data_IF_194878100598
#
_entry.id   IF_194878100598
#
_cell.length_a   1.000
_cell.length_b   1.000
_cell.length_c   1.000
_cell.angle_alpha   90.00
_cell.angle_beta   90.00
_cell.angle_gamma   90.00
#
_symmetry.space_group_name_H-M   'P 1'
#
loop_
_entity.id
_entity.type
_entity.pdbx_description
1 polymer ?
#
# COMPACT_ATOMS: atom_id res chain seq x y z
N UNK A 1 9.21 22.67 -33.00
CA UNK A 1 8.87 23.55 -33.43
C UNK A 1 9.79 24.51 -32.60
N UNK A 2 9.85 25.61 -32.81
CA UNK A 2 9.99 26.92 -32.02
C UNK A 2 9.25 27.00 -30.78
N UNK A 3 8.09 27.21 -30.77
CA UNK A 3 7.47 27.68 -29.64
C UNK A 3 7.42 25.99 -28.67
N UNK A 4 7.14 24.73 -28.91
CA UNK A 4 7.65 23.80 -28.35
C UNK A 4 8.68 24.01 -27.51
N UNK A 5 10.07 23.99 -28.34
CA UNK A 5 11.28 24.29 -27.57
C UNK A 5 11.45 25.78 -26.61
N UNK A 6 10.64 26.32 -26.57
CA UNK A 6 10.50 27.77 -25.91
C UNK A 6 9.73 27.45 -24.90
N UNK A 7 8.35 26.62 -25.00
CA UNK A 7 7.39 26.01 -23.68
C UNK A 7 8.41 25.18 -22.80
N UNK A 8 9.18 24.25 -23.55
CA UNK A 8 9.86 23.51 -22.38
C UNK A 8 10.94 23.91 -22.08
N UNK A 9 11.68 24.50 -22.63
CA UNK A 9 13.14 25.77 -21.88
C UNK A 9 12.14 26.58 -20.17
N UNK A 10 10.86 26.78 -20.76
CA UNK A 10 9.97 27.43 -19.81
C UNK A 10 9.35 26.63 -18.67
N UNK A 11 8.92 25.61 -18.94
CA UNK A 11 8.37 24.68 -18.31
C UNK A 11 9.87 24.33 -17.25
N UNK A 12 10.95 23.83 -17.94
CA UNK A 12 12.29 23.62 -16.98
C UNK A 12 12.63 25.07 -16.30
N UNK A 13 12.43 26.12 -16.54
CA UNK A 13 12.93 27.10 -15.55
C UNK A 13 11.81 27.47 -14.80
N UNK A 14 10.80 27.13 -14.59
CA UNK A 14 9.58 27.07 -14.03
C UNK A 14 10.14 25.92 -12.92
N UNK A 15 10.15 24.85 -13.01
CA UNK A 15 11.01 24.12 -12.14
C UNK A 15 11.47 24.40 -11.12
N UNK A 16 12.88 25.18 -11.30
CA UNK A 16 13.76 25.80 -10.89
C UNK A 16 13.51 26.51 -9.99
N UNK A 17 11.76 26.98 -10.04
CA UNK A 17 11.74 27.99 -9.21
C UNK A 17 11.08 27.74 -7.89
N UNK A 18 10.67 26.51 -7.67
CA UNK A 18 9.88 25.53 -6.56
C UNK A 18 11.08 25.48 -5.46
N UNK A 19 11.08 25.58 -4.64
CA UNK A 19 11.50 25.28 -3.21
C UNK A 19 11.64 23.53 -3.16
N UNK A 20 11.20 22.82 -3.13
CA UNK A 20 11.07 21.69 -3.59
C UNK A 20 12.13 21.09 -4.34
N UNK A 21 12.39 21.40 -5.60
CA UNK A 21 13.71 21.24 -6.60
C UNK A 21 14.80 21.97 -6.17
N UNK A 22 16.04 21.00 -6.38
CA UNK A 22 17.01 21.03 -6.02
C UNK A 22 17.82 21.43 -7.72
N UNK A 23 17.41 20.70 -8.18
CA UNK A 23 17.73 20.87 -9.75
C UNK A 23 17.02 20.72 -11.09
N UNK A 24 16.67 21.48 -11.88
CA UNK A 24 16.05 20.61 -13.43
C UNK A 24 17.53 20.77 -14.13
N UNK A 25 17.41 19.34 -15.28
CA UNK A 25 18.75 19.31 -16.23
C UNK A 25 17.74 19.17 -17.47
N UNK A 26 17.60 20.17 -18.16
CA UNK A 26 16.83 20.26 -19.86
C UNK A 26 17.77 20.68 -20.59
N UNK A 27 17.30 20.93 -21.58
CA UNK A 27 18.40 21.41 -23.32
C UNK A 27 18.69 22.91 -23.22
N UNK A 28 17.84 23.54 -22.01
CA UNK A 28 18.45 24.86 -21.90
C UNK A 28 19.86 24.47 -21.33
N UNK A 29 20.11 23.97 -20.32
CA UNK A 29 21.15 24.17 -19.44
C UNK A 29 22.23 23.31 -20.02
N UNK A 30 22.38 22.08 -21.20
CA UNK A 30 23.27 21.81 -21.90
C UNK A 30 24.51 22.83 -22.44
N UNK A 31 25.59 22.72 -22.69
CA UNK A 31 26.67 23.43 -22.83
C UNK A 31 27.53 22.70 -23.91
N UNK A 32 28.01 23.28 -24.67
CA UNK A 32 29.33 23.01 -25.70
C UNK A 32 30.76 23.53 -25.43
N UNK A 33 31.55 22.43 -25.50
CA UNK A 33 33.04 22.70 -25.19
C UNK A 33 33.61 23.09 -26.17
N UNK A 34 33.68 24.65 -26.36
CA UNK A 34 34.59 25.92 -27.25
C UNK A 34 35.90 26.06 -27.13
N UNK A 35 36.76 25.28 -28.25
CA UNK A 35 38.12 25.90 -27.80
C UNK A 35 38.11 27.12 -27.80
N UNK A 36 38.74 28.51 -27.16
CA UNK A 36 39.30 29.45 -27.13
C UNK A 36 40.51 29.61 -27.55
N UNK A 37 41.41 30.23 -29.03
CA UNK A 37 42.20 30.46 -29.06
C UNK A 37 43.27 31.70 -28.16
N UNK A 38 42.55 32.78 -27.39
CA UNK A 38 43.16 33.91 -26.89
C UNK A 38 42.48 34.19 -25.06
N UNK A 39 42.94 33.87 -24.23
CA UNK A 39 43.90 32.75 -24.18
C UNK A 39 43.81 31.20 -24.34
N UNK A 40 44.55 30.40 -25.09
CA UNK A 40 44.09 28.67 -25.43
C UNK A 40 43.36 28.15 -24.12
N UNK A 41 42.05 28.00 -24.02
CA UNK A 41 41.83 27.75 -23.04
C UNK A 41 39.86 26.57 -23.42
N UNK A 42 39.93 25.88 -23.10
CA UNK A 42 38.14 25.21 -23.15
C UNK A 42 37.28 25.94 -22.52
N UNK A 43 36.23 26.69 -23.26
CA UNK A 43 35.15 27.50 -22.43
C UNK A 43 33.94 26.56 -23.04
N UNK A 44 32.91 26.68 -21.73
CA UNK A 44 31.52 26.03 -22.00
C UNK A 44 30.23 27.51 -22.18
N UNK A 45 30.10 26.87 -23.41
CA UNK A 45 28.95 27.82 -23.80
C UNK A 45 27.62 27.31 -24.14
N UNK A 46 26.29 27.87 -23.54
CA UNK A 46 24.99 27.56 -23.41
C UNK A 46 24.93 26.97 -24.98
N UNK A 47 24.49 26.21 -24.95
CA UNK A 47 23.66 25.22 -26.50
C UNK A 47 22.73 26.24 -26.82
N UNK A 48 21.55 26.42 -25.96
CA UNK A 48 20.80 27.27 -26.20
C UNK A 48 20.77 28.76 -25.65
N UNK A 49 21.60 29.74 -26.45
CA UNK A 49 21.68 30.70 -25.98
C UNK A 49 19.97 32.02 -25.52
N UNK A 50 19.11 32.18 -26.44
CA UNK A 50 18.13 32.59 -26.72
C UNK A 50 16.99 32.21 -27.23
N UNK A 51 15.86 32.28 -27.29
CA UNK A 51 14.66 32.32 -27.70
C UNK A 51 14.81 31.60 -28.74
N UNK A 52 14.05 30.53 -29.20
CA UNK A 52 14.29 30.24 -30.48
C UNK A 52 13.15 30.83 -31.40
N UNK A 53 13.45 31.57 -32.79
CA UNK A 53 12.30 32.66 -33.02
C UNK A 53 11.96 31.63 -34.37
N UNK A 54 12.89 31.27 -34.74
CA UNK A 54 12.87 30.35 -36.26
C UNK A 54 12.75 28.95 -36.16
N UNK A 55 11.84 28.37 -37.60
CA UNK A 55 11.96 27.13 -37.56
C UNK A 55 13.20 26.67 -38.06
N UNK A 56 13.95 27.06 -38.53
CA UNK A 56 15.43 27.21 -39.75
C UNK A 56 16.03 27.13 -38.05
N UNK A 57 16.24 27.69 -37.32
CA UNK A 57 17.16 27.77 -36.22
C UNK A 57 16.84 26.75 -35.12
N UNK A 58 15.01 26.21 -35.04
CA UNK A 58 15.03 24.93 -33.86
C UNK A 58 15.02 23.55 -34.75
N UNK A 59 15.13 23.53 -36.35
CA UNK A 59 16.02 22.55 -36.94
C UNK A 59 17.62 22.77 -36.82
N UNK A 60 18.11 23.32 -36.68
CA UNK A 60 19.71 23.51 -36.61
C UNK A 60 20.00 23.03 -35.59
N UNK A 61 19.43 23.20 -33.96
CA UNK A 61 19.20 23.54 -32.69
C UNK A 61 19.32 21.31 -32.90
N UNK A 62 18.16 20.79 -33.43
CA UNK A 62 17.75 19.50 -33.17
C UNK A 62 19.17 18.75 -34.14
N UNK A 63 19.05 19.62 -35.29
CA UNK A 63 20.58 18.25 -36.11
C UNK A 63 22.01 18.70 -34.94
N UNK A 64 22.31 19.64 -34.50
CA UNK A 64 23.22 19.92 -33.72
C UNK A 64 23.47 18.75 -32.51
N UNK A 65 22.23 19.10 -31.86
CA UNK A 65 22.11 17.52 -30.50
C UNK A 65 21.94 16.73 -30.82
N UNK A 66 21.27 16.17 -32.24
CA UNK A 66 21.65 14.38 -32.50
C UNK A 66 23.21 13.93 -32.87
N UNK A 67 23.50 15.27 -34.10
CA UNK A 67 24.36 14.82 -34.55
C UNK A 67 25.75 15.14 -33.85
N UNK A 68 25.77 16.11 -33.46
CA UNK A 68 27.10 16.71 -33.19
C UNK A 68 27.69 16.53 -31.29
N UNK A 69 26.65 16.13 -30.58
CA UNK A 69 26.67 15.96 -29.06
C UNK A 69 26.53 15.15 -28.83
N UNK A 70 27.26 13.64 -29.02
CA UNK A 70 27.21 12.41 -28.44
C UNK A 70 27.10 12.60 -27.14
N UNK A 71 28.28 13.18 -26.19
CA UNK A 71 28.04 12.87 -24.71
C UNK A 71 26.85 12.71 -23.74
N UNK A 72 25.68 13.62 -25.29
CA UNK A 72 24.33 13.72 -23.81
C UNK A 72 23.42 12.43 -24.61
N UNK A 73 23.83 11.75 -25.68
CA UNK A 73 23.24 10.10 -25.97
C UNK A 73 22.86 9.68 -25.06
N UNK A 74 21.62 8.99 -24.66
CA UNK A 74 21.22 8.18 -23.33
C UNK A 74 21.14 9.05 -21.88
N UNK A 75 21.73 10.49 -22.37
CA UNK A 75 21.90 11.06 -21.25
C UNK A 75 20.97 12.19 -21.17
N UNK A 76 20.19 12.84 -22.45
CA UNK A 76 19.56 13.97 -21.96
C UNK A 76 18.54 13.46 -23.76
N UNK A 77 18.98 12.89 -24.74
CA UNK A 77 18.08 12.04 -26.06
C UNK A 77 18.47 11.15 -26.24
N UNK A 78 17.58 10.41 -26.92
CA UNK A 78 17.63 9.03 -27.49
C UNK A 78 17.73 9.19 -28.88
N UNK A 79 18.79 8.73 -30.11
CA UNK A 79 18.90 8.75 -31.02
C UNK A 79 17.89 8.29 -31.97
N UNK A 80 17.43 6.51 -31.49
CA UNK A 80 16.95 5.54 -31.64
C UNK A 80 14.94 6.23 -31.74
N UNK A 81 14.92 6.12 -30.79
CA UNK A 81 13.65 6.85 -30.08
C UNK A 81 13.31 8.32 -30.69
N UNK A 82 14.05 8.99 -30.76
CA UNK A 82 13.97 11.11 -31.22
C UNK A 82 13.70 11.35 -29.96
N UNK A 83 13.18 10.94 -28.95
CA UNK A 83 13.18 11.24 -27.81
C UNK A 83 13.89 12.53 -26.81
N UNK A 84 13.58 12.99 -25.95
CA UNK A 84 14.15 14.04 -25.96
C UNK A 84 14.06 13.69 -23.85
N UNK A 85 14.40 13.94 -23.04
CA UNK A 85 14.43 14.06 -21.65
C UNK A 85 14.67 15.24 -20.99
N UNK A 86 14.62 15.27 -19.64
CA UNK A 86 14.64 16.40 -18.71
C UNK A 86 14.59 15.58 -17.51
N UNK A 87 15.86 15.91 -16.57
CA UNK A 87 15.89 15.25 -14.99
C UNK A 87 15.48 16.53 -14.23
N UNK A 88 14.71 15.99 -13.04
CA UNK A 88 14.43 16.68 -11.82
C UNK A 88 15.01 16.55 -10.68
N UNK A 89 15.84 16.84 -9.99
CA UNK A 89 16.16 16.49 -8.86
C UNK A 89 15.84 17.26 -7.75
N UNK A 90 14.77 16.62 -6.75
CA UNK A 90 13.93 16.93 -5.56
C UNK A 90 15.06 16.85 -4.39
N UNK A 91 14.91 17.93 -3.89
CA UNK A 91 15.76 17.70 -2.25
C UNK A 91 15.93 16.85 -1.80
N UNK A 92 16.73 16.20 -0.81
CA UNK A 92 16.60 14.97 -0.57
C UNK A 92 16.39 15.11 0.92
N UNK A 93 15.47 16.00 1.77
CA UNK A 93 15.42 16.01 2.74
C UNK A 93 13.37 16.02 2.41
N UNK A 94 13.17 16.65 1.14
CA UNK A 94 11.93 16.63 0.86
C UNK A 94 11.26 15.16 0.48
N UNK A 95 12.51 14.52 -0.02
CA UNK A 95 11.90 13.33 -0.69
C UNK A 95 11.40 12.43 0.28
N UNK A 96 11.33 12.17 1.17
CA UNK A 96 10.71 11.25 2.45
C UNK A 96 9.40 12.19 3.14
N UNK A 97 8.85 13.17 2.97
CA UNK A 97 8.09 13.95 3.60
C UNK A 97 6.76 13.75 2.23
N UNK A 98 5.70 14.33 2.96
CA UNK A 98 4.60 14.24 2.47
C UNK A 98 4.68 16.13 1.48
N UNK A 99 5.40 16.29 1.98
CA UNK A 99 5.96 17.64 0.70
C UNK A 99 6.00 17.33 -0.62
N UNK A 100 6.82 16.44 -0.40
CA UNK A 100 6.52 15.40 -1.88
C UNK A 100 5.94 15.16 -2.76
N UNK A 101 4.57 14.72 -2.04
CA UNK A 101 3.32 14.13 -2.31
C UNK A 101 2.22 15.50 -2.78
N UNK A 102 2.69 16.60 -2.18
CA UNK A 102 2.32 17.66 -2.69
C UNK A 102 2.53 18.43 -4.11
N UNK A 103 3.85 18.68 -4.37
CA UNK A 103 4.50 18.84 -5.37
C UNK A 103 4.73 18.25 -6.27
N UNK A 104 4.26 16.93 -6.43
CA UNK A 104 3.97 16.05 -7.53
C UNK A 104 2.53 15.78 -7.86
N UNK A 105 1.50 15.76 -7.04
CA UNK A 105 0.05 16.03 -7.37
C UNK A 105 -0.22 17.66 -7.48
N UNK A 106 0.54 18.49 -7.14
CA UNK A 106 -0.87 19.83 -7.21
C UNK A 106 0.67 20.94 -7.99
N UNK A 107 1.78 20.53 -8.10
CA UNK A 107 2.44 21.45 -9.28
C UNK A 107 3.10 20.48 -10.72
N UNK A 108 3.97 19.16 -10.31
CA UNK A 108 4.52 19.11 -11.32
C UNK A 108 3.55 18.07 -12.13
N UNK A 109 2.82 17.78 -11.86
CA UNK A 109 1.54 16.84 -12.60
C UNK A 109 0.76 17.93 -13.37
N UNK A 110 -0.05 19.23 -12.71
CA UNK A 110 -0.84 20.25 -13.78
C UNK A 110 0.18 20.64 -14.78
N UNK A 111 1.72 21.20 -14.05
CA UNK A 111 2.83 21.66 -15.13
C UNK A 111 2.44 20.79 -16.48
N UNK A 112 2.61 19.75 -16.24
CA UNK A 112 2.78 18.87 -17.52
C UNK A 112 1.75 18.48 -18.21
N UNK A 113 0.73 18.36 -17.83
CA UNK A 113 -0.64 18.89 -18.19
C UNK A 113 -1.15 19.65 -19.12
N UNK A 114 -1.01 21.10 -18.64
CA UNK A 114 -0.70 22.28 -19.30
C UNK A 114 0.34 22.10 -19.92
N UNK A 115 1.48 21.48 -20.52
CA UNK A 115 2.35 21.95 -21.28
C UNK A 115 2.11 20.63 -22.65
N UNK A 116 1.38 19.55 -21.90
CA UNK A 116 1.17 18.79 -23.04
C UNK A 116 -0.57 19.35 -23.71
N UNK A 117 -1.50 19.71 -23.53
CA UNK A 117 -2.95 20.67 -23.63
C UNK A 117 -2.23 21.49 -24.94
N UNK A 118 -0.93 22.23 -24.21
CA UNK A 118 -0.82 23.51 -25.33
C UNK A 118 -0.01 22.99 -26.30
N UNK A 119 0.41 22.40 -26.31
CA UNK A 119 1.66 21.67 -27.27
C UNK A 119 1.35 20.56 -28.17
N UNK A 120 0.34 19.66 -27.73
CA UNK A 120 0.20 18.03 -28.44
C UNK A 120 1.54 17.29 -28.71
N UNK A 121 2.67 17.81 -27.73
CA UNK A 121 3.65 17.14 -27.42
C UNK A 121 3.16 15.95 -26.10
N UNK A 122 3.21 14.69 -26.44
CA UNK A 122 3.33 13.56 -25.58
C UNK A 122 4.60 13.82 -24.41
N UNK A 123 4.17 13.76 -23.39
CA UNK A 123 5.29 14.12 -22.19
C UNK A 123 5.01 12.99 -20.94
N UNK A 124 5.81 12.16 -20.63
CA UNK A 124 6.42 10.99 -19.91
C UNK A 124 7.16 11.41 -18.85
N UNK A 125 6.64 11.27 -17.79
CA UNK A 125 7.11 11.46 -16.25
C UNK A 125 7.11 10.11 -15.75
N UNK A 126 8.47 10.12 -15.26
CA UNK A 126 9.42 8.67 -14.24
C UNK A 126 9.98 8.94 -13.20
N UNK A 127 10.18 8.46 -12.21
CA UNK A 127 11.37 7.90 -10.82
C UNK A 127 11.05 8.25 -9.77
N UNK A 128 11.66 7.42 -8.73
CA UNK A 128 11.07 6.91 -7.55
C UNK A 128 10.45 7.98 -6.63
N UNK A 129 10.56 9.38 -6.25
CA UNK A 129 9.75 9.99 -5.56
C UNK A 129 8.34 10.09 -6.64
N UNK A 130 8.15 10.07 -7.61
CA UNK A 130 6.91 9.96 -8.58
C UNK A 130 6.48 9.10 -8.61
N UNK A 131 7.07 7.81 -8.86
CA UNK A 131 6.66 6.14 -8.79
C UNK A 131 6.03 6.18 -7.15
N UNK A 132 6.54 6.55 -6.20
CA UNK A 132 6.15 6.17 -4.60
C UNK A 132 4.92 7.22 -4.84
N UNK A 133 4.44 8.50 -5.11
CA UNK A 133 3.57 9.02 -4.78
C UNK A 133 2.36 9.01 -5.87
N UNK A 134 2.71 8.27 -7.06
CA UNK A 134 1.50 7.95 -7.67
C UNK A 134 1.05 6.45 -6.98
N UNK A 135 1.75 5.16 -6.43
CA UNK A 135 1.41 4.42 -5.90
C UNK A 135 0.92 4.70 -4.34
N UNK A 136 0.92 5.40 -3.71
CA UNK A 136 0.51 5.96 -2.81
C UNK A 136 -0.55 6.12 -2.71
N UNK A 137 -0.62 7.39 -3.66
CA UNK A 137 -2.20 7.69 -4.37
C UNK A 137 -3.66 6.67 -4.77
N UNK A 138 -2.83 5.92 -5.57
CA UNK A 138 -3.53 4.87 -6.04
C UNK A 138 -4.04 3.64 -4.90
N UNK A 139 -3.35 3.28 -3.84
CA UNK A 139 -3.67 2.92 -2.54
C UNK A 139 -4.54 3.32 -1.83
N UNK A 140 -4.26 4.65 -1.71
CA UNK A 140 -5.70 5.60 -0.92
C UNK A 140 -6.99 5.52 -1.41
N UNK A 141 -6.64 5.61 -3.23
CA UNK A 141 -8.12 5.90 -3.38
C UNK A 141 -8.85 4.42 -4.11
N UNK A 142 -8.14 3.08 -3.33
CA UNK A 142 -8.46 1.71 -3.61
C UNK A 142 -8.80 1.36 -2.13
N UNK A 143 -7.97 2.13 -0.82
CA UNK A 143 -8.51 1.72 0.46
C UNK A 143 -9.99 2.01 1.20
N UNK A 144 -11.23 2.59 0.31
CA UNK A 144 -12.25 2.40 1.00
C UNK A 144 -12.86 1.12 0.23
N UNK A 145 -12.47 0.88 -0.90
CA UNK A 145 -13.48 0.15 -1.89
C UNK A 145 -13.16 -1.09 -1.27
N UNK A 146 -11.86 -1.66 -1.01
CA UNK A 146 -10.98 -3.09 -0.04
C UNK A 146 -11.24 -2.78 1.62
N UNK A 147 -11.92 -1.64 2.04
CA UNK A 147 -12.19 -1.84 3.48
C UNK A 147 -13.41 -2.17 3.49
N UNK A 148 -14.58 -1.54 2.44
CA UNK A 148 -15.64 -1.37 2.33
C UNK A 148 -16.42 -2.68 1.79
N UNK A 149 -15.27 -3.46 1.05
CA UNK A 149 -15.40 -5.06 0.22
C UNK A 149 -15.12 -5.67 1.69
N UNK A 150 -13.90 -5.56 2.56
CA UNK A 150 -13.96 -6.76 3.71
C UNK A 150 -14.74 -6.53 4.47
N UNK A 151 -15.56 -5.49 4.91
CA UNK A 151 -16.56 -5.49 5.71
C UNK A 151 -17.67 -5.73 5.46
N UNK A 152 -18.04 -6.03 4.30
CA UNK A 152 -19.53 -6.58 3.47
C UNK A 152 -19.47 -7.52 3.48
N UNK A 153 -17.70 -8.78 2.79
CA UNK A 153 -18.19 -9.90 2.89
C UNK A 153 -18.19 -10.22 4.32
N UNK A 154 -17.19 -10.04 5.35
CA UNK A 154 -17.06 -10.10 6.50
C UNK A 154 -18.57 -10.41 7.94
N UNK A 155 -19.41 -9.30 7.08
CA UNK A 155 -21.11 -9.13 7.81
C UNK A 155 -21.94 -10.02 6.88
N UNK A 156 -21.17 -10.28 6.00
CA UNK A 156 -22.57 -11.72 5.32
C UNK A 156 -22.17 -12.78 6.27
N UNK A 157 -20.87 -13.14 6.46
CA UNK A 157 -20.56 -14.24 6.76
C UNK A 157 -20.94 -14.57 8.32
N UNK A 158 -20.79 -13.23 9.02
CA UNK A 158 -20.94 -13.57 10.53
C UNK A 158 -22.71 -13.43 10.44
N UNK A 159 -23.09 -12.45 9.40
CA UNK A 159 -25.35 -12.63 9.26
C UNK A 159 -24.96 -14.29 9.46
N UNK A 160 -24.26 -14.99 8.25
CA UNK A 160 -24.60 -16.47 8.11
C UNK A 160 -24.54 -17.23 9.02
N UNK A 161 -23.23 -16.93 10.13
CA UNK A 161 -22.89 -17.83 11.17
C UNK A 161 -23.82 -17.39 12.15
N UNK A 162 -23.98 -16.60 12.59
CA UNK A 162 -25.07 -16.56 13.91
C UNK A 162 -26.23 -16.27 13.79
N UNK A 163 -26.70 -16.14 12.79
CA UNK A 163 -28.42 -15.68 12.31
C UNK A 163 -28.75 -14.92 13.39
N UNK A 164 -28.09 -13.85 13.44
CA UNK A 164 -28.39 -12.57 14.43
C UNK A 164 -27.81 -11.51 14.43
N UNK A 165 -29.21 -10.80 13.87
CA UNK A 165 -28.55 -9.19 13.46
C UNK A 165 -27.89 -8.26 14.62
N UNK A 166 -27.99 -8.60 15.95
CA UNK A 166 -27.34 -8.17 16.84
C UNK A 166 -25.80 -8.48 17.44
N UNK A 167 -25.84 -9.48 16.90
CA UNK A 167 -24.34 -10.21 17.17
C UNK A 167 -23.67 -9.77 16.13
N UNK A 168 -23.74 -9.74 14.76
CA UNK A 168 -23.53 -9.41 13.95
C UNK A 168 -22.71 -7.65 13.86
N UNK A 169 -24.20 -6.62 14.24
CA UNK A 169 -24.16 -5.27 14.22
C UNK A 169 -22.88 -4.90 15.73
N UNK A 170 -22.94 -5.80 16.56
CA UNK A 170 -22.07 -5.72 17.56
C UNK A 170 -20.37 -5.70 17.37
N UNK A 171 -20.37 -6.76 16.47
CA UNK A 171 -18.81 -7.48 16.01
C UNK A 171 -18.25 -5.77 15.19
N UNK A 172 -19.11 -6.07 13.85
CA UNK A 172 -19.01 -4.60 12.87
C UNK A 172 -18.16 -3.46 13.58
N UNK A 173 -19.65 -2.67 14.69
CA UNK A 173 -19.25 -1.27 15.70
C UNK A 173 -17.69 -1.87 16.16
N UNK A 174 -17.40 -2.82 16.32
CA UNK A 174 -16.11 -3.07 17.23
C UNK A 174 -15.22 -3.29 16.38
N UNK A 175 -15.29 -3.76 15.37
CA UNK A 175 -14.25 -3.55 13.90
C UNK A 175 -13.55 -2.20 13.53
N UNK A 176 -14.71 -1.93 13.32
CA UNK A 176 -14.86 -0.42 12.69
C UNK A 176 -14.38 0.40 13.61
N UNK A 177 -14.30 0.53 14.52
CA UNK A 177 -13.73 1.31 15.59
C UNK A 177 -12.08 1.01 15.42
N UNK A 178 -12.06 -0.66 15.65
CA UNK A 178 -10.75 -0.75 16.00
C UNK A 178 -9.92 -0.59 14.15
N UNK A 179 -10.73 -0.39 13.27
CA UNK A 179 -9.96 -0.31 12.29
C UNK A 179 -9.83 1.82 11.91
N UNK A 180 -10.64 2.54 12.64
CA UNK A 180 -10.84 3.88 13.06
C UNK A 180 -9.10 3.68 13.71
N UNK A 181 -9.06 3.13 14.64
CA UNK A 181 -7.71 3.51 15.52
C UNK A 181 -6.82 2.88 14.98
N UNK A 182 -6.82 2.12 13.85
CA UNK A 182 -5.36 1.62 13.15
C UNK A 182 -4.72 3.13 12.44
N UNK A 183 -5.86 3.54 11.53
CA UNK A 183 -5.64 4.68 11.33
C UNK A 183 -5.52 5.79 12.28
N UNK A 184 -6.21 6.25 13.22
CA UNK A 184 -5.31 6.97 13.90
C UNK A 184 -4.28 6.95 14.45
N UNK A 185 -3.74 5.61 15.08
CA UNK A 185 -2.43 5.51 15.49
C UNK A 185 -1.47 5.00 14.40
N UNK A 186 -1.87 5.21 12.85
CA UNK A 186 -0.89 5.53 11.54
C UNK A 186 -0.06 6.70 11.69
N UNK A 187 -1.46 7.77 12.11
CA UNK A 187 -1.35 9.24 11.84
C UNK A 187 -0.44 10.08 13.05
N UNK A 188 -0.81 9.67 14.45
CA UNK A 188 -0.14 10.02 15.07
C UNK A 188 1.17 9.60 14.86
N UNK A 189 1.83 8.61 14.72
CA UNK A 189 3.13 8.27 14.51
C UNK A 189 3.74 9.04 13.65
N UNK A 190 2.97 9.55 12.59
CA UNK A 190 3.70 10.02 11.54
C UNK A 190 3.78 9.73 10.37
N UNK A 191 3.46 8.36 10.12
CA UNK A 191 3.57 7.06 9.37
C UNK A 191 2.87 7.45 7.83
N UNK A 192 3.76 7.49 7.10
CA UNK A 192 2.82 7.18 5.60
C UNK A 192 2.40 6.64 5.05
N UNK A 193 1.02 6.62 4.02
CA UNK A 193 0.41 5.26 4.04
C UNK A 193 1.33 4.72 2.91
N UNK A 194 1.16 3.58 2.73
CA UNK A 194 2.39 2.44 1.88
C UNK A 194 1.69 1.25 1.63
N UNK A 195 2.15 0.61 0.56
CA UNK A 195 2.18 -0.46 0.12
C UNK A 195 1.37 -1.56 1.77
N UNK A 196 2.42 -1.87 2.16
CA UNK A 196 2.09 -2.46 3.70
C UNK A 196 1.39 -1.95 4.77
N UNK A 197 1.67 -0.89 4.93
CA UNK A 197 0.49 0.06 5.90
C UNK A 197 -1.01 -0.40 5.94
N UNK A 198 -1.32 0.23 4.26
CA UNK A 198 -2.62 -0.36 3.71
C UNK A 198 -3.30 -1.52 3.88
N UNK A 199 -2.30 -2.31 4.25
CA UNK A 199 -3.11 -3.75 4.63
C UNK A 199 -3.24 -4.17 5.95
N UNK A 200 -3.04 -3.00 6.87
CA UNK A 200 -3.28 -2.79 8.71
C UNK A 200 -4.95 -3.21 8.79
N UNK A 201 -5.97 -2.07 7.77
CA UNK A 201 -7.28 -2.32 8.39
C UNK A 201 -7.61 -3.57 8.05
N UNK A 202 -7.33 -4.02 6.63
CA UNK A 202 -8.06 -5.65 6.83
C UNK A 202 -7.52 -6.87 7.47
N UNK A 203 -6.69 -6.14 8.08
CA UNK A 203 -5.86 -7.32 8.94
C UNK A 203 -6.25 -6.96 10.37
N UNK A 204 -6.62 -6.36 11.03
CA UNK A 204 -7.31 -6.17 11.55
C UNK A 204 -9.20 -6.45 11.65
N UNK A 205 -9.64 -6.65 10.70
CA UNK A 205 -10.81 -7.07 10.13
C UNK A 205 -10.63 -8.38 10.67
N UNK A 206 -9.65 -9.18 9.92
CA UNK A 206 -9.42 -10.45 10.18
C UNK A 206 -9.18 -10.89 11.43
N UNK A 207 -8.47 -10.31 12.30
CA UNK A 207 -7.96 -10.85 13.73
C UNK A 207 -9.24 -10.36 15.21
N UNK A 208 -10.01 -8.83 14.64
CA UNK A 208 -10.68 -8.74 15.59
C UNK A 208 -12.05 -9.08 15.42
N UNK A 209 -12.59 -9.65 14.27
CA UNK A 209 -13.77 -11.09 14.19
C UNK A 209 -13.95 -12.04 15.21
N UNK A 210 -12.28 -12.75 15.30
CA UNK A 210 -12.62 -14.15 16.31
C UNK A 210 -12.84 -13.46 17.36
N UNK A 211 -12.09 -12.59 17.90
CA UNK A 211 -12.17 -11.95 19.12
C UNK A 211 -13.49 -11.49 19.78
N UNK A 212 -14.40 -11.16 18.69
CA UNK A 212 -15.86 -10.65 18.96
C UNK A 212 -16.65 -12.27 18.72
N UNK A 213 -16.15 -12.99 17.89
CA UNK A 213 -16.79 -14.63 17.76
C UNK A 213 -16.65 -15.51 19.29
N UNK A 214 -15.46 -15.21 19.76
CA UNK A 214 -15.00 -16.15 20.55
C UNK A 214 -15.93 -15.70 22.10
N UNK A 215 -15.84 -14.06 22.25
CA UNK A 215 -16.58 -13.48 23.66
C UNK A 215 -18.06 -13.79 23.54
N UNK A 216 -18.72 -13.46 22.42
CA UNK A 216 -20.27 -13.41 21.54
C UNK A 216 -20.52 -14.42 22.20
N UNK A 217 -19.74 -15.94 21.43
CA UNK A 217 -20.29 -16.98 21.58
C UNK A 217 -20.65 -17.82 23.36
N UNK A 218 -19.16 -17.32 24.08
CA UNK A 218 -19.08 -17.89 25.00
C UNK A 218 -19.91 -16.89 26.22
N UNK A 219 -20.31 -15.79 26.06
CA UNK A 219 -21.29 -15.04 26.47
C UNK A 219 -22.99 -15.63 26.43
N UNK A 220 -23.14 -16.36 25.38
CA UNK A 220 -24.56 -16.87 24.97
C UNK A 220 -24.39 -18.29 25.97
N UNK A 221 -23.43 -18.71 25.91
CA UNK A 221 -23.08 -20.37 26.43
C UNK A 221 -23.31 -19.97 27.82
N UNK A 222 -22.59 -18.98 28.73
CA UNK A 222 -22.94 -18.98 30.31
C UNK A 222 -24.32 -18.25 30.47
N UNK A 223 -24.90 -17.26 29.62
CA UNK A 223 -26.28 -16.62 30.07
C UNK A 223 -27.18 -18.15 30.01
N UNK A 224 -26.77 -19.25 28.92
CA UNK A 224 -28.07 -19.97 28.88
C UNK A 224 -27.93 -20.71 30.03
N UNK A 225 -26.63 -21.04 30.76
CA UNK A 225 -26.24 -21.75 31.92
C UNK A 225 -26.70 -21.16 32.68
N UNK A 226 -27.24 -19.67 32.91
CA UNK A 226 -26.78 -19.41 34.65
C UNK A 226 -27.60 -18.66 34.36
N UNK A 227 -28.94 -18.32 33.36
CA UNK A 227 -30.04 -16.86 32.84
C UNK A 227 -29.88 -16.02 33.49
N UNK A 228 -28.16 -15.39 34.45
CA UNK A 228 -27.72 -14.12 35.04
C UNK A 228 -26.87 -13.22 34.36
N UNK A 229 -27.19 -12.02 33.44
CA UNK A 229 -26.75 -11.27 32.62
C UNK A 229 -25.20 -10.70 33.20
N UNK A 230 -25.31 -10.50 34.26
CA UNK A 230 -24.07 -9.95 35.36
C UNK A 230 -22.93 -10.73 35.45
N UNK A 231 -23.63 -12.10 35.67
CA UNK A 231 -22.42 -13.92 35.91
C UNK A 231 -21.83 -13.81 34.59
N UNK A 232 -22.79 -13.27 33.59
CA UNK A 232 -22.18 -14.42 32.04
C UNK A 232 -21.20 -13.40 31.53
N UNK A 233 -21.34 -12.21 32.34
CA UNK A 233 -20.29 -11.25 31.43
C UNK A 233 -18.97 -11.17 32.38
N UNK A 234 -19.18 -11.56 33.97
CA UNK A 234 -18.39 -11.55 34.48
C UNK A 234 -17.13 -12.68 34.09
N UNK A 235 -17.43 -13.99 33.52
CA UNK A 235 -17.07 -14.86 33.12
C UNK A 235 -16.80 -15.09 32.03
N UNK A 236 -17.22 -14.17 31.13
CA UNK A 236 -16.29 -14.03 29.89
C UNK A 236 -15.44 -13.21 29.96
N UNK A 237 -15.50 -12.26 30.24
CA UNK A 237 -13.90 -11.27 31.12
C UNK A 237 -13.20 -12.33 31.56
N UNK A 238 -13.37 -12.93 32.40
CA UNK A 238 -12.18 -14.01 33.73
C UNK A 238 -11.79 -15.09 32.46
N UNK A 239 -12.77 -15.95 32.04
CA UNK A 239 -11.97 -17.33 31.51
C UNK A 239 -11.62 -16.83 29.89
N UNK A 240 -12.37 -16.13 29.69
CA UNK A 240 -12.32 -16.14 28.05
C UNK A 240 -11.16 -14.64 27.67
N UNK A 241 -11.47 -13.66 28.28
CA UNK A 241 -9.93 -12.26 28.37
C UNK A 241 -8.97 -12.98 28.39
N UNK A 242 -8.87 -14.29 29.66
CA UNK A 242 -7.51 -14.51 29.08
C UNK A 242 -7.13 -15.73 28.14
N UNK A 243 -7.90 -16.11 27.80
CA UNK A 243 -7.67 -17.04 26.70
C UNK A 243 -7.79 -16.08 24.90
N UNK A 244 -8.19 -15.08 25.01
CA UNK A 244 -8.48 -14.36 23.81
C UNK A 244 -7.03 -13.21 23.96
N UNK A 245 -6.09 -12.82 25.42
CA UNK A 245 -5.87 -11.85 25.17
C UNK A 245 -3.88 -13.04 25.09
N UNK A 246 -4.01 -13.99 25.93
CA UNK A 246 -2.76 -14.49 24.94
C UNK A 246 -2.71 -14.78 23.00
N UNK A 247 -3.75 -15.24 22.75
CA UNK A 247 -3.73 -15.41 21.55
C UNK A 247 -3.55 -13.90 20.80
N UNK A 248 -4.18 -13.00 21.22
CA UNK A 248 -4.12 -11.39 20.71
C UNK A 248 -2.55 -10.78 20.70
N UNK A 249 -1.29 -11.85 22.08
CA UNK A 249 -0.24 -11.48 22.76
C UNK A 249 1.12 -12.13 21.89
N UNK A 250 0.62 -13.53 21.30
CA UNK A 250 1.35 -14.42 19.94
C UNK A 250 0.90 -13.87 18.96
N UNK A 251 -0.07 -13.79 18.23
CA UNK A 251 -0.01 -12.76 17.21
C UNK A 251 0.63 -11.41 16.97
N UNK A 252 0.60 -10.46 18.09
CA UNK A 252 1.48 -9.46 18.14
C UNK A 252 3.00 -9.29 18.45
N UNK A 253 3.25 -10.13 18.62
CA UNK A 253 4.65 -10.90 19.02
C UNK A 253 5.28 -11.32 17.82
N UNK A 254 4.25 -11.77 16.91
CA UNK A 254 4.50 -12.56 15.51
C UNK A 254 5.05 -10.75 14.92
N UNK A 255 3.92 -10.07 14.92
CA UNK A 255 4.28 -8.83 13.93
C UNK A 255 5.23 -8.03 14.77
N UNK A 256 5.66 -7.87 15.36
CA UNK A 256 6.60 -7.32 16.72
C UNK A 256 8.02 -7.97 15.85
N UNK A 257 8.29 -8.93 15.39
CA UNK A 257 9.62 -9.27 14.69
C UNK A 257 9.83 -8.52 13.38
N UNK A 258 8.73 -8.29 12.76
CA UNK A 258 9.08 -7.40 11.56
C UNK A 258 9.93 -5.95 11.92
N UNK A 259 9.75 -5.21 13.35
CA UNK A 259 10.33 -4.10 14.10
C UNK A 259 12.00 -4.55 14.07
N UNK A 260 12.27 -5.98 14.34
CA UNK A 260 14.21 -6.25 14.16
C UNK A 260 14.31 -5.80 12.77
N UNK A 261 13.99 -5.54 11.41
CA UNK A 261 13.99 -5.82 9.81
C UNK A 261 14.85 -4.22 10.28
N UNK A 262 16.13 -4.15 8.85
CA UNK A 262 16.60 -3.35 8.41
C UNK A 262 15.57 -2.32 7.57
N UNK A 263 14.63 -2.44 7.10
CA UNK A 263 13.32 -2.08 6.42
C UNK A 263 12.64 -1.07 7.30
N UNK A 264 12.68 0.29 7.10
CA UNK A 264 11.62 1.07 7.37
C UNK A 264 9.98 0.87 7.53
N UNK A 265 9.68 0.61 6.02
CA UNK A 265 8.15 -0.20 5.57
C UNK A 265 7.98 -1.08 6.41
N UNK A 266 8.40 -2.04 7.03
CA UNK A 266 8.20 -3.52 7.66
C UNK A 266 8.38 -3.15 9.27
N UNK A 267 9.02 -2.18 9.35
CA UNK A 267 9.34 -1.58 10.87
C UNK A 267 8.30 -0.63 11.39
N UNK A 268 7.73 0.06 10.32
CA UNK A 268 6.40 1.27 10.58
C UNK A 268 5.41 -0.03 10.92
N UNK A 269 5.37 -1.28 9.78
CA UNK A 269 3.87 -1.69 9.35
C UNK A 269 4.04 -2.97 11.25
N UNK A 270 5.07 -3.35 11.27
CA UNK A 270 5.53 -4.00 12.53
C UNK A 270 4.62 -3.32 13.75
N UNK A 271 5.04 -2.27 13.82
CA UNK A 271 4.71 -1.23 14.84
C UNK A 271 3.67 -1.19 15.14
N UNK A 272 2.89 -0.81 13.76
CA UNK A 272 1.53 -0.32 14.01
C UNK A 272 0.48 -1.35 13.89
N UNK A 273 0.89 -2.60 13.81
CA UNK A 273 -0.20 -4.10 13.76
C UNK A 273 0.31 -4.62 14.67
N UNK A 274 1.13 -4.59 15.31
CA UNK A 274 1.15 -5.04 16.92
C UNK A 274 0.22 -4.59 17.60
N UNK A 275 0.86 -2.92 18.08
CA UNK A 275 0.04 -1.94 18.73
C UNK A 275 -1.66 -1.98 18.78
N UNK A 276 -2.16 -2.40 17.18
CA UNK A 276 -3.75 -2.74 17.02
C UNK A 276 -4.36 -3.83 17.10
N UNK A 277 -3.49 -4.85 17.37
CA UNK A 277 -3.92 -6.47 17.94
C UNK A 277 -4.45 -6.21 18.88
N UNK A 278 -3.39 -5.65 19.61
CA UNK A 278 -3.97 -5.42 20.92
C UNK A 278 -4.98 -4.29 21.59
N UNK A 279 -4.63 -3.40 20.74
CA UNK A 279 -6.08 -2.34 20.74
C UNK A 279 -7.24 -2.74 20.36
N UNK A 280 -7.19 -3.87 19.58
CA UNK A 280 -8.66 -4.62 18.94
C UNK A 280 -9.01 -5.93 19.79
N UNK A 281 -8.44 -6.04 20.58
CA UNK A 281 -8.57 -6.88 21.56
C UNK A 281 -9.03 -6.13 22.51
N UNK A 282 -8.28 -4.68 23.50
CA UNK A 282 -8.79 -4.40 24.66
C UNK A 282 -10.31 -3.98 24.49
N UNK A 283 -10.72 -3.04 22.76
CA UNK A 283 -12.11 -2.82 22.60
C UNK A 283 -13.23 -3.89 22.69
N UNK A 284 -12.50 -4.90 21.62
CA UNK A 284 -13.67 -6.07 22.08
C UNK A 284 -13.83 -6.65 23.46
N UNK A 285 -13.05 -6.52 24.46
CA UNK A 285 -13.00 -6.66 25.76
C UNK A 285 -13.98 -5.44 26.34
N UNK A 286 -14.29 -4.71 25.86
CA UNK A 286 -14.84 -3.25 26.65
C UNK A 286 -16.28 -3.19 25.94
N UNK A 287 -15.94 -3.38 24.98
CA UNK A 287 -17.04 -2.41 23.98
C UNK A 287 -18.28 -3.90 23.70
N UNK A 288 -18.02 -5.05 24.09
CA UNK A 288 -19.09 -6.36 23.50
C UNK A 288 -19.86 -6.26 25.22
N UNK A 289 -18.84 -6.42 26.82
CA UNK A 289 -19.70 -6.60 27.35
C UNK A 289 -20.25 -5.57 27.76
N UNK A 290 -19.77 -4.30 27.92
CA UNK A 290 -20.96 -2.74 27.39
C UNK A 290 -22.15 -2.73 26.69
N UNK A 291 -22.03 -2.70 25.50
CA UNK A 291 -23.43 -3.14 24.88
C UNK A 291 -24.29 -4.52 24.90
N UNK A 292 -23.69 -5.42 25.54
CA UNK A 292 -24.69 -6.72 25.99
C UNK A 292 -25.09 -6.17 27.29
N UNK A 293 -24.66 -5.81 28.22
CA UNK A 293 -24.82 -5.13 29.90
C UNK A 293 -26.57 -4.14 29.32
N UNK A 294 -26.34 -3.14 28.11
CA UNK A 294 -27.61 -2.69 27.89
C UNK A 294 -28.36 -3.04 26.89
N UNK A 295 -28.68 -4.51 26.35
CA UNK A 295 -29.05 -4.94 25.92
C UNK A 295 -30.34 -5.98 26.83
N UNK A 296 -31.48 -6.07 26.22
CA UNK A 296 -32.23 -7.41 26.56
C UNK A 296 -31.86 -8.52 26.00
N UNK A 297 -31.62 -9.17 27.25
CA UNK A 297 -31.47 -11.25 27.13
C UNK A 297 -31.35 -11.50 25.74
N UNK A 298 -30.59 -12.19 25.37
CA UNK A 298 -30.52 -12.94 23.86
C UNK A 298 -31.49 -14.12 23.50
N UNK A 299 -32.77 -13.65 22.71
CA UNK A 299 -33.63 -14.62 22.87
C UNK A 299 -33.39 -16.43 22.23
N UNK A 300 -33.97 -17.38 22.51
CA UNK A 300 -33.12 -18.36 22.06
C UNK A 300 -33.10 -18.87 20.95
N UNK A 301 -33.49 -18.09 19.86
CA UNK A 301 -33.59 -18.51 18.45
C UNK A 301 -31.89 -17.99 17.53
N UNK A 302 -31.07 -17.48 18.72
CA UNK A 302 -29.83 -17.53 18.32
C UNK A 302 -28.59 -18.65 18.59
N UNK A 303 -29.41 -19.88 19.59
CA UNK A 303 -28.64 -20.75 20.14
C UNK A 303 -28.73 -21.76 19.37
N UNK A 304 -29.12 -21.96 18.13
CA UNK A 304 -29.49 -23.31 17.13
C UNK A 304 -28.53 -23.13 16.50
N UNK A 305 -27.40 -22.71 15.87
CA UNK A 305 -26.31 -22.36 15.52
C UNK A 305 -25.15 -24.28 15.95
N UNK A 306 -25.34 -24.53 17.11
CA UNK A 306 -24.89 -25.85 17.72
C UNK A 306 -25.67 -26.54 17.64
N UNK A 307 -26.45 -26.83 16.96
CA UNK A 307 -27.34 -28.24 16.72
C UNK A 307 -27.31 -28.74 14.97
N UNK A 308 -26.48 -28.76 14.40
CA UNK A 308 -26.67 -28.87 13.21
C UNK A 308 -25.98 -30.38 13.08
N UNK A 309 -26.80 -31.56 12.01
CA UNK A 309 -26.18 -32.49 12.08
C UNK A 309 -25.20 -33.07 11.27
N UNK A 310 -24.75 -31.90 10.00
CA UNK A 310 -23.95 -31.92 8.76
C UNK A 310 -22.46 -31.66 10.05
N UNK A 311 -22.43 -30.72 10.91
CA UNK A 311 -21.61 -30.36 11.72
C UNK A 311 -20.98 -31.51 12.37
N UNK A 312 -21.59 -32.33 13.56
CA UNK A 312 -21.36 -33.46 13.88
C UNK A 312 -21.11 -34.27 13.08
N UNK A 313 -21.87 -34.79 12.06
CA UNK A 313 -21.12 -35.76 10.63
C UNK A 313 -20.01 -35.29 10.16
N UNK A 314 -19.57 -34.41 9.90
CA UNK A 314 -18.87 -33.93 9.72
C UNK A 314 -17.36 -34.23 10.54
N UNK A 315 -17.47 -33.79 11.65
CA UNK A 315 -16.55 -33.52 13.09
C UNK A 315 -16.32 -35.63 13.28
N UNK A 316 -17.48 -36.23 13.22
CA UNK A 316 -17.41 -37.56 13.31
C UNK A 316 -16.80 -38.19 11.96
N UNK A 317 -16.70 -37.67 10.77
CA UNK A 317 -16.09 -38.40 9.83
C UNK A 317 -14.82 -37.84 9.56
N UNK A 318 -14.36 -36.67 10.46
CA UNK A 318 -12.72 -36.22 10.41
C UNK A 318 -12.27 -37.28 11.74
N UNK A 319 -12.73 -37.13 13.04
CA UNK A 319 -12.34 -38.29 13.86
C UNK A 319 -12.19 -39.95 13.38
N UNK A 320 -13.45 -40.13 12.83
CA UNK A 320 -13.28 -41.45 12.31
C UNK A 320 -11.90 -41.43 10.96
N UNK A 321 -11.84 -40.52 10.35
CA UNK A 321 -10.76 -40.52 9.19
C UNK A 321 -9.28 -40.31 10.06
N UNK A 322 -8.95 -39.73 11.17
CA UNK A 322 -8.08 -39.46 11.51
C UNK A 322 -7.61 -41.06 12.66
N UNK A 323 -8.24 -41.11 13.45
CA UNK A 323 -8.23 -42.77 13.90
C UNK A 323 -8.09 -43.65 13.27
N UNK A 324 -8.77 -44.28 11.96
CA UNK A 324 -8.69 -45.09 11.52
C UNK A 324 -7.34 -45.54 9.95
N UNK A 325 -7.27 -44.42 9.52
CA UNK A 325 -6.43 -43.82 8.79
C UNK A 325 -5.01 -42.87 8.62
N UNK A 326 -4.73 -42.91 9.65
CA UNK A 326 -3.88 -42.40 10.72
C UNK A 326 -2.22 -42.22 9.46
N UNK A 327 -1.54 -43.52 9.36
CA UNK A 327 -0.50 -43.97 8.38
C UNK A 327 -0.72 -43.13 6.57
N UNK A 328 -2.04 -43.13 6.33
CA UNK A 328 -2.52 -42.59 4.98
C UNK A 328 -2.44 -41.14 5.35
N UNK A 329 -2.96 -40.74 6.76
CA UNK A 329 -2.73 -39.04 6.62
C UNK A 329 -0.98 -38.15 6.99
N UNK A 330 -0.26 -39.51 7.74
CA UNK A 330 1.08 -38.90 8.00
C UNK A 330 1.61 -39.38 6.79
N UNK A 331 1.49 -40.25 5.73
CA UNK A 331 2.43 -40.48 4.31
C UNK A 331 1.67 -39.11 3.30
N UNK A 332 0.40 -38.76 3.04
CA UNK A 332 -0.07 -37.64 2.47
C UNK A 332 0.61 -36.63 2.61
N UNK A 333 0.21 -36.12 4.47
CA UNK A 333 1.22 -35.00 4.83
C UNK A 333 2.77 -34.82 4.66
N UNK A 334 3.81 -35.84 4.47
CA UNK A 334 4.60 -35.65 4.44
C UNK A 334 5.12 -35.68 2.75
N UNK A 335 4.62 -36.17 2.24
CA UNK A 335 4.75 -35.70 0.67
C UNK A 335 3.85 -34.60 0.22
N UNK A 336 2.75 -33.81 1.13
CA UNK A 336 2.57 -32.59 0.64
C UNK A 336 3.57 -31.53 1.35
N UNK A 337 4.35 -31.99 2.85
CA UNK A 337 5.68 -31.52 2.56
C UNK A 337 6.93 -31.36 1.93
N UNK A 338 7.10 -32.23 1.33
CA UNK A 338 7.99 -32.27 0.26
C UNK A 338 7.66 -31.68 -1.16
N UNK A 339 6.71 -31.92 -1.38
CA UNK A 339 6.03 -31.05 -2.60
C UNK A 339 6.04 -29.44 -2.13
N UNK A 340 5.69 -29.17 -1.38
CA UNK A 340 5.51 -28.07 -0.45
C UNK A 340 7.02 -27.15 -0.99
N UNK A 341 8.47 -27.92 -0.05
CA UNK A 341 9.63 -27.26 0.34
C UNK A 341 10.11 -27.82 -1.66
N UNK A 342 9.62 -28.82 -2.20
CA UNK A 342 10.55 -28.54 -3.87
C UNK A 342 9.91 -26.85 -4.59
N UNK A 343 8.30 -26.45 -4.37
CA UNK A 343 7.88 -25.41 -4.53
C UNK A 343 8.67 -23.89 -3.94
N UNK A 344 8.91 -24.21 -3.01
CA UNK A 344 9.59 -22.98 -2.41
C UNK A 344 11.18 -23.08 -2.75
N UNK A 345 11.76 -24.13 -3.30
CA UNK A 345 13.19 -23.89 -4.05
C UNK A 345 12.83 -22.72 -5.11
N UNK A 346 12.16 -23.13 -6.05
CA UNK A 346 11.19 -22.85 -7.17
C UNK A 346 11.48 -21.39 -6.95
N UNK A 347 11.29 -20.55 -5.87
CA UNK A 347 10.37 -18.83 -5.38
C UNK A 347 11.89 -18.06 -5.88
N UNK A 348 11.87 -16.97 -7.18
CA UNK A 348 12.30 -15.94 -7.37
C UNK A 348 12.33 -15.01 -6.93
N UNK A 349 13.20 -14.32 -6.08
CA UNK A 349 12.93 -13.35 -5.32
C UNK A 349 13.10 -11.93 -6.45
N UNK A 350 12.15 -11.26 -6.93
CA UNK A 350 12.47 -9.99 -7.67
C UNK A 350 12.32 -8.53 -6.48
N UNK A 351 13.14 -8.18 -6.79
CA UNK A 351 13.06 -6.33 -5.82
C UNK A 351 12.39 -5.68 -6.52
N UNK A 352 12.23 -5.83 -7.73
CA UNK A 352 11.77 -4.34 -8.52
C UNK A 352 9.85 -4.08 -8.01
N UNK A 353 10.21 -2.77 -7.65
CA UNK A 353 9.16 -2.48 -7.42
C UNK A 353 7.99 -1.95 -8.76
N UNK A 354 8.31 -2.11 -9.79
CA UNK A 354 7.76 -1.87 -10.96
C UNK A 354 6.53 -2.84 -11.16
N UNK A 355 7.09 -4.58 -11.28
CA UNK A 355 6.85 -5.40 -10.94
C UNK A 355 5.47 -5.89 -10.29
N UNK A 356 5.10 -5.50 -8.61
CA UNK A 356 4.19 -4.85 -8.32
C UNK A 356 3.28 -4.20 -8.37
N UNK A 357 3.15 -3.04 -9.89
CA UNK A 357 1.95 -2.38 -10.25
C UNK A 357 1.60 -2.62 -11.18
N UNK A 358 0.14 -2.54 -11.01
CA UNK A 358 -1.30 -2.65 -12.27
C UNK A 358 -0.35 -2.08 -13.50
N UNK A 359 -0.36 -3.33 -14.50
CA UNK A 359 0.30 -3.55 -16.15
C UNK A 359 -0.36 -2.52 -16.64
N UNK A 360 -1.73 -1.97 -16.99
CA UNK A 360 -2.85 -1.39 -17.34
C UNK A 360 -2.68 0.28 -17.25
N UNK A 361 -1.99 0.87 -16.27
CA UNK A 361 -1.97 2.01 -15.94
C UNK A 361 -1.20 3.10 -16.61
N UNK A 362 -1.44 3.94 -16.84
CA UNK A 362 -0.61 4.96 -18.32
C UNK A 362 0.74 5.38 -17.66
N UNK A 363 0.52 5.00 -16.32
CA UNK A 363 2.18 5.27 -15.62
C UNK A 363 2.90 4.26 -15.61
N UNK A 364 2.61 2.93 -15.93
CA UNK A 364 3.35 1.80 -15.98
C UNK A 364 3.81 1.54 -17.14
N UNK A 365 2.96 2.00 -18.83
CA UNK A 365 3.50 2.16 -19.49
C UNK A 365 4.79 3.30 -19.72
N UNK A 366 4.81 4.39 -18.93
CA UNK A 366 5.89 5.67 -18.86
C UNK A 366 7.29 5.36 -18.43
N UNK A 367 7.05 4.34 -17.31
CA UNK A 367 8.14 3.56 -16.81
C UNK A 367 8.99 2.72 -17.52
N UNK A 368 8.36 1.76 -18.66
CA UNK A 368 8.63 0.70 -19.66
C UNK A 368 9.37 1.23 -20.28
N UNK A 369 8.41 2.46 -20.63
CA UNK A 369 9.12 3.31 -21.92
C UNK A 369 10.38 3.91 -21.70
N UNK A 370 11.28 4.41 -20.26
CA UNK A 370 12.35 4.89 -19.84
C UNK A 370 13.15 3.76 -19.71
N UNK A 371 12.67 2.11 -19.41
CA UNK A 371 13.75 1.58 -19.45
C UNK A 371 14.51 0.96 -20.85
N UNK A 372 13.19 1.17 -22.01
CA UNK A 372 13.96 0.68 -23.31
C UNK A 372 14.52 1.57 -24.30
N UNK A 373 14.54 2.59 -23.09
CA UNK A 373 15.03 4.12 -23.72
C UNK A 373 16.51 4.01 -23.33
#
# INVERSE_FOLDING_TARGET
TPEVLNRWNALSDSLNQYDEVALSVSLKDLKLLQKEDNPKRFEFKPFINDKVNSNATAAQYKKQLFDSLPFYEGLIYNKKSGAVRSAIYLKKDIVNTPARKTFILDHLIPLIDNFEAATGVNVRASGMPYIRTLNSKNIIDEIGIFVGGALLVTSLIFFFFFRSYRATLIAMVTVMIGVMWAFGILGLLGYEITVLTALIPPLIIVIGIPNCIFLINKYQQEYKKHGNQVKALQRVITKVGNATLMTNITTASGFATFILTKSSLLKEFGVVASINILAIFLLSLLIIPIMYSYMTPPKDRHLKHLGKSWIESFVNWMENMVRTRRITIYIVSIGLLIISMIGMSQIRVSGSLLEDMPKNTTFYGDIKFFENQ
#
